data_IF_329576998151
#
_entry.id   IF_329576998151
#
_cell.length_a   1.000
_cell.length_b   1.000
_cell.length_c   1.000
_cell.angle_alpha   90.00
_cell.angle_beta   90.00
_cell.angle_gamma   90.00
#
_symmetry.space_group_name_H-M   'P 1'
#
loop_
_entity.id
_entity.type
_entity.pdbx_description
1 polymer ?
#
# COMPACT_ATOMS: atom_id res chain seq x y z
N UNK A 1 3.34 -30.76 -8.94
CA UNK A 1 2.54 -30.45 -7.95
C UNK A 1 2.26 -28.89 -8.16
N UNK A 2 0.82 -28.46 -8.60
CA UNK A 2 0.87 -26.98 -8.89
C UNK A 2 0.97 -26.41 -7.40
N UNK A 3 1.46 -25.01 -7.72
CA UNK A 3 1.66 -23.93 -6.66
C UNK A 3 0.60 -23.08 -6.26
N UNK A 4 0.02 -23.61 -4.62
CA UNK A 4 -1.04 -22.87 -4.13
C UNK A 4 -0.33 -21.44 -3.45
N UNK A 5 -1.14 -20.76 -3.87
CA UNK A 5 0.12 -19.40 -3.33
C UNK A 5 -0.93 -18.65 -2.36
N UNK A 6 -1.38 -18.34 -1.11
CA UNK A 6 -2.11 -17.86 -0.30
C UNK A 6 -1.70 -16.67 0.28
N UNK A 7 -2.00 -15.74 -0.86
CA UNK A 7 -1.85 -14.03 -0.37
C UNK A 7 -2.17 -13.43 1.07
N UNK A 8 -1.47 -13.11 1.80
CA UNK A 8 -1.88 -13.01 3.25
C UNK A 8 -1.81 -11.43 3.32
N UNK A 9 -2.75 -10.62 3.71
CA UNK A 9 -2.74 -9.19 4.54
C UNK A 9 -3.81 -8.91 5.22
N UNK A 10 -3.28 -7.92 6.47
CA UNK A 10 -3.93 -7.39 7.62
C UNK A 10 -4.72 -6.44 7.45
N UNK A 11 -5.11 -5.86 6.73
CA UNK A 11 -5.64 -4.81 6.21
C UNK A 11 -7.54 -5.36 5.55
N UNK A 12 -8.46 -4.96 5.59
CA UNK A 12 -9.83 -4.80 4.98
C UNK A 12 -10.07 -3.61 3.83
N UNK A 13 -9.01 -3.06 3.42
CA UNK A 13 -8.82 -2.00 3.27
C UNK A 13 -7.71 -1.90 1.65
N UNK A 14 -8.82 -1.56 0.52
CA UNK A 14 -7.35 -1.24 -0.31
C UNK A 14 -7.14 -0.15 -0.53
N UNK A 15 -5.80 -0.65 -0.60
CA UNK A 15 -4.70 0.32 -0.45
C UNK A 15 -3.17 -0.34 -1.58
N UNK A 16 -2.46 0.69 -1.60
CA UNK A 16 -1.24 0.14 -2.45
C UNK A 16 -0.43 -1.30 -1.98
N UNK A 17 -0.55 -1.82 -0.82
CA UNK A 17 -0.39 -3.19 -0.73
C UNK A 17 -1.24 -4.36 -1.51
N UNK A 18 -2.22 -4.23 -1.03
CA UNK A 18 -3.31 -4.32 -1.99
C UNK A 18 -3.92 -4.55 -3.10
N UNK A 19 -3.31 -3.44 -3.81
CA UNK A 19 -3.11 -3.18 -5.43
C UNK A 19 -1.94 -3.88 -6.09
N UNK A 20 -0.65 -3.83 -5.87
CA UNK A 20 0.47 -5.13 -5.49
C UNK A 20 -0.37 -6.55 -5.64
N UNK A 21 -0.86 -6.86 -4.93
CA UNK A 21 -1.08 -8.17 -4.78
C UNK A 21 -2.07 -8.44 -5.95
N UNK A 22 -2.80 -7.65 -6.16
CA UNK A 22 -4.02 -7.90 -7.41
C UNK A 22 -3.45 -7.73 -8.63
N UNK A 23 -2.49 -7.23 -8.76
CA UNK A 23 -1.60 -7.24 -10.31
C UNK A 23 -0.29 -8.37 -9.82
N UNK A 24 0.09 -8.65 -8.92
CA UNK A 24 0.65 -10.03 -9.14
C UNK A 24 -0.09 -11.07 -9.39
N UNK A 25 -1.58 -11.92 -8.95
CA UNK A 25 -2.55 -11.97 -8.98
C UNK A 25 -2.93 -12.04 -10.89
N UNK A 26 -2.80 -10.54 -11.00
CA UNK A 26 -3.46 -10.26 -12.50
C UNK A 26 -2.28 -10.93 -13.45
N UNK A 27 -1.28 -10.69 -13.29
CA UNK A 27 0.06 -11.19 -13.93
C UNK A 27 0.61 -13.03 -13.78
N UNK A 28 0.00 -13.63 -12.89
CA UNK A 28 -0.16 -14.89 -13.11
C UNK A 28 -1.09 -15.76 -13.57
N UNK A 29 -2.53 -15.20 -13.49
CA UNK A 29 -3.76 -15.56 -14.13
C UNK A 29 -3.89 -16.43 -15.42
N UNK A 30 -2.72 -16.61 -16.29
CA UNK A 30 -2.21 -17.08 -17.55
C UNK A 30 -1.32 -18.88 -17.20
N UNK A 31 -0.87 -18.51 -15.87
CA UNK A 31 -0.18 -19.60 -15.40
C UNK A 31 -0.71 -20.95 -15.16
N UNK A 32 -1.09 -21.74 -15.65
CA UNK A 32 -1.80 -23.04 -15.00
C UNK A 32 -1.39 -23.91 -14.10
N UNK A 33 0.24 -23.62 -13.67
CA UNK A 33 0.97 -23.99 -12.52
C UNK A 33 0.70 -23.47 -11.33
N UNK A 34 0.04 -22.46 -11.38
CA UNK A 34 -0.07 -21.38 -10.22
C UNK A 34 -1.60 -21.02 -10.21
N UNK A 35 -2.26 -21.32 -8.76
CA UNK A 35 -3.13 -21.41 -8.47
C UNK A 35 -2.76 -20.26 -6.87
N UNK A 36 -4.04 -19.19 -6.86
CA UNK A 36 -3.53 -18.25 -6.12
C UNK A 36 -4.96 -17.41 -5.62
N UNK A 37 -5.20 -17.44 -3.76
CA UNK A 37 -5.71 -16.85 -3.18
C UNK A 37 -5.48 -15.95 -2.25
N UNK A 38 -6.60 -14.69 -2.45
CA UNK A 38 -6.14 -13.45 -1.63
C UNK A 38 -6.86 -13.72 -0.12
N UNK A 39 -6.27 -13.39 0.99
CA UNK A 39 -6.51 -13.47 2.11
C UNK A 39 -6.74 -12.72 3.44
N UNK A 40 -7.70 -12.01 3.70
CA UNK A 40 -7.84 -11.08 4.43
C UNK A 40 -8.96 -11.20 5.45
N UNK A 41 -9.18 -10.28 6.88
CA UNK A 41 -9.94 -10.00 7.22
C UNK A 41 -11.39 -9.59 6.68
N UNK A 42 -12.44 -9.88 6.64
CA UNK A 42 -13.59 -9.21 5.82
C UNK A 42 -13.66 -7.84 6.17
N UNK A 43 -14.15 -7.22 4.96
CA UNK A 43 -14.56 -5.84 4.99
C UNK A 43 -14.76 -4.97 3.42
N UNK A 44 -14.20 -3.96 3.76
CA UNK A 44 -14.14 -3.30 2.06
C UNK A 44 -13.53 -3.93 0.55
N UNK A 45 -12.46 -4.47 1.17
CA UNK A 45 -11.62 -5.34 0.22
C UNK A 45 -12.40 -5.99 -0.63
N UNK A 46 -13.55 -6.84 -0.04
CA UNK A 46 -14.18 -7.62 -0.86
C UNK A 46 -15.03 -7.10 -2.45
N UNK A 47 -15.37 -5.51 -1.97
CA UNK A 47 -15.97 -5.67 -3.46
C UNK A 47 -14.69 -5.30 -4.48
N UNK A 48 -13.72 -4.44 -3.77
CA UNK A 48 -12.42 -4.20 -4.64
C UNK A 48 -11.46 -5.67 -5.89
N UNK A 49 -12.13 -7.02 -4.88
CA UNK A 49 -11.62 -8.16 -5.22
C UNK A 49 -12.63 -8.63 -6.41
N UNK A 50 -13.92 -8.67 -5.90
CA UNK A 50 -15.01 -9.15 -6.55
C UNK A 50 -15.37 -7.86 -7.81
N UNK A 51 -15.14 -6.70 -7.98
CA UNK A 51 -14.81 -6.09 -9.41
C UNK A 51 -13.36 -6.54 -10.24
N UNK A 52 -12.42 -7.03 -9.62
CA UNK A 52 -11.24 -7.87 -10.52
C UNK A 52 -11.70 -9.59 -10.80
N UNK A 53 -12.58 -9.71 -10.57
CA UNK A 53 -12.98 -10.95 -10.61
C UNK A 53 -11.72 -12.23 -9.93
N UNK A 54 -11.20 -11.26 -9.25
CA UNK A 54 -10.25 -12.25 -8.18
C UNK A 54 -10.58 -13.07 -6.81
N UNK A 55 -10.08 -14.13 -6.77
CA UNK A 55 -10.48 -15.22 -5.46
C UNK A 55 -9.82 -14.78 -4.10
N UNK A 56 -11.07 -14.78 -3.08
CA UNK A 56 -10.97 -14.07 -2.47
C UNK A 56 -11.45 -15.27 -1.29
N UNK A 57 -10.46 -15.51 0.29
CA UNK A 57 -10.56 -16.27 1.03
C UNK A 57 -10.91 -15.40 2.56
N UNK A 58 -12.03 -15.48 3.29
CA UNK A 58 -12.37 -14.39 4.48
C UNK A 58 -11.46 -14.68 5.70
N UNK A 59 -11.18 -14.08 5.89
CA UNK A 59 -11.10 -14.27 7.72
C UNK A 59 -11.55 -13.48 8.68
N UNK A 60 -12.53 -14.04 9.40
CA UNK A 60 -13.12 -13.72 10.72
C UNK A 60 -12.19 -12.58 11.68
N UNK A 61 -11.03 -12.84 11.51
CA UNK A 61 -10.31 -12.07 12.50
C UNK A 61 -8.76 -12.20 11.96
N UNK A 62 -8.12 -11.26 12.56
CA UNK A 62 -6.51 -11.56 11.75
C UNK A 62 -5.70 -12.60 13.08
N UNK A 63 -6.24 -13.54 13.44
CA UNK A 63 -5.21 -14.38 14.34
C UNK A 63 -4.21 -15.90 13.54
N UNK A 64 -3.57 -16.30 14.52
CA UNK A 64 -2.61 -17.20 13.50
C UNK A 64 -3.32 -18.54 13.18
N UNK A 65 -4.09 -18.88 14.51
CA UNK A 65 -5.26 -19.96 14.41
C UNK A 65 -5.86 -19.85 12.97
N UNK A 66 -6.78 -18.63 12.67
CA UNK A 66 -7.64 -18.48 11.52
C UNK A 66 -6.83 -18.59 10.18
N UNK A 67 -5.81 -17.68 10.16
CA UNK A 67 -4.68 -18.47 9.16
C UNK A 67 -4.36 -19.86 8.68
N UNK A 68 -3.75 -20.72 9.84
CA UNK A 68 -4.05 -21.80 9.96
C UNK A 68 -4.84 -22.45 9.22
N UNK A 69 -6.32 -22.00 9.41
CA UNK A 69 -7.38 -22.25 9.58
C UNK A 69 -7.83 -22.23 7.99
N UNK A 70 -7.41 -21.15 7.26
CA UNK A 70 -7.51 -20.41 6.03
C UNK A 70 -6.38 -21.70 5.16
N UNK A 71 -5.22 -21.62 5.72
CA UNK A 71 -4.61 -22.22 4.83
C UNK A 71 -4.57 -23.35 4.36
N UNK A 72 -4.85 -24.32 5.60
CA UNK A 72 -5.82 -25.62 5.78
C UNK A 72 -6.93 -25.67 4.19
N UNK A 73 -7.65 -25.05 4.47
CA UNK A 73 -8.97 -25.00 3.43
C UNK A 73 -8.64 -24.82 2.46
N UNK A 74 -7.35 -23.94 2.20
CA UNK A 74 -7.48 -23.72 0.64
C UNK A 74 -6.37 -24.64 0.47
N UNK A 75 -5.59 -25.63 1.28
CA UNK A 75 -4.45 -26.42 0.67
C UNK A 75 -3.60 -25.73 0.30
N UNK A 76 -2.65 -24.81 1.15
CA UNK A 76 -1.63 -23.66 0.40
C UNK A 76 -0.52 -24.60 0.22
N UNK A 77 0.10 -24.40 -0.48
CA UNK A 77 1.62 -24.53 -0.66
C UNK A 77 2.29 -23.85 -0.15
N UNK A 78 2.06 -22.21 -0.32
CA UNK A 78 3.17 -21.38 -0.04
C UNK A 78 1.80 -20.48 0.67
N UNK A 79 2.98 -19.20 1.71
CA UNK A 79 2.22 -18.08 1.77
C UNK A 79 2.91 -17.28 1.52
N UNK A 80 2.39 -16.06 1.01
CA UNK A 80 2.89 -14.82 0.58
C UNK A 80 2.22 -13.66 1.62
N UNK A 81 3.18 -12.74 2.39
CA UNK A 81 2.52 -12.74 3.47
C UNK A 81 3.06 -11.05 2.86
N UNK A 82 2.03 -9.66 2.50
CA UNK A 82 2.47 -8.29 1.91
C UNK A 82 2.42 -7.48 3.48
N UNK A 83 2.94 -7.39 4.36
CA UNK A 83 3.43 -7.06 5.55
C UNK A 83 4.32 -7.51 6.79
N UNK A 84 4.74 -6.81 7.42
CA UNK A 84 6.03 -7.26 8.83
C UNK A 84 4.88 -8.15 9.65
N UNK A 85 3.28 -7.41 9.95
CA UNK A 85 2.79 -8.24 11.04
C UNK A 85 1.91 -9.81 10.23
N UNK A 86 1.88 -9.77 9.04
CA UNK A 86 1.04 -11.04 8.19
C UNK A 86 2.30 -11.71 8.38
N UNK A 87 3.46 -11.36 7.78
CA UNK A 87 4.63 -12.04 7.69
C UNK A 87 4.68 -13.26 9.14
N UNK A 88 4.65 -12.33 10.53
CA UNK A 88 5.16 -12.58 11.74
C UNK A 88 3.74 -13.47 11.74
N UNK A 89 2.48 -13.26 11.52
CA UNK A 89 1.41 -14.03 11.84
C UNK A 89 1.46 -15.40 11.18
N UNK A 90 1.76 -15.01 9.84
CA UNK A 90 2.12 -16.70 8.74
C UNK A 90 2.62 -17.26 9.65
N UNK A 91 3.91 -17.05 10.50
CA UNK A 91 5.34 -18.11 10.73
C UNK A 91 4.72 -18.41 12.32
N UNK A 92 4.02 -17.95 12.96
CA UNK A 92 3.54 -18.44 14.16
C UNK A 92 2.30 -19.06 13.57
N UNK A 93 1.21 -19.12 12.32
CA UNK A 93 0.01 -20.34 11.90
C UNK A 93 0.84 -21.38 11.52
N UNK A 94 1.86 -21.32 10.37
CA UNK A 94 2.60 -22.51 10.01
C UNK A 94 3.70 -23.26 10.57
N UNK A 95 3.87 -22.54 11.98
CA UNK A 95 5.16 -23.62 12.79
C UNK A 95 6.10 -24.13 11.72
N UNK A 96 6.71 -23.42 10.36
CA UNK A 96 7.73 -23.82 9.65
C UNK A 96 7.04 -24.90 8.70
N UNK A 97 5.79 -25.71 8.92
CA UNK A 97 5.31 -26.31 8.07
C UNK A 97 5.04 -26.05 6.49
N UNK A 98 5.42 -24.40 6.08
CA UNK A 98 5.05 -24.14 4.73
C UNK A 98 6.35 -22.99 4.30
N UNK A 99 6.63 -22.82 3.71
CA UNK A 99 7.74 -21.77 3.01
C UNK A 99 6.61 -20.29 2.96
N UNK A 100 7.63 -19.62 3.52
CA UNK A 100 6.59 -18.28 3.72
C UNK A 100 7.78 -17.21 2.89
N UNK A 101 6.76 -16.09 2.15
CA UNK A 101 7.06 -15.59 1.27
C UNK A 101 7.23 -13.83 2.18
N UNK A 102 8.23 -13.26 3.09
CA UNK A 102 7.33 -11.94 3.66
C UNK A 102 8.03 -11.10 2.06
N UNK A 103 6.83 -10.01 2.14
CA UNK A 103 6.70 -9.04 1.43
C UNK A 103 6.40 -7.65 1.90
N UNK A 104 7.70 -6.30 2.38
CA UNK A 104 7.87 -5.73 3.14
C UNK A 104 7.21 -4.49 2.77
N UNK A 105 5.70 -3.67 2.36
CA UNK A 105 5.77 -2.85 1.83
C UNK A 105 6.14 -1.06 2.62
N UNK A 106 5.77 -1.35 3.80
CA UNK A 106 6.20 -0.10 4.66
C UNK A 106 7.46 -0.37 5.13
N UNK A 107 7.89 1.20 5.66
CA UNK A 107 8.76 1.35 6.26
C UNK A 107 8.28 2.44 7.67
N UNK A 108 7.90 1.02 8.78
CA UNK A 108 7.15 1.75 9.71
C UNK A 108 8.49 1.99 10.98
N UNK A 109 8.25 3.07 11.66
CA UNK A 109 9.45 3.79 12.45
C UNK A 109 9.75 2.55 13.58
N UNK A 110 8.64 2.02 13.89
CA UNK A 110 8.81 0.76 15.01
C UNK A 110 9.99 -0.33 14.45
N UNK A 111 10.11 -0.45 13.31
CA UNK A 111 10.88 -1.32 12.89
C UNK A 111 12.47 -0.94 12.18
N UNK A 112 12.54 0.29 13.04
CA UNK A 112 13.86 1.11 12.58
C UNK A 112 14.77 1.39 13.92
N UNK A 113 13.81 0.54 14.80
CA UNK A 113 14.82 0.49 16.02
C UNK A 113 14.42 -0.56 16.76
N UNK A 114 14.73 -0.85 17.74
CA UNK A 114 14.78 -2.13 18.92
C UNK A 114 13.36 -1.51 19.34
N UNK A 115 12.37 -2.23 18.82
CA UNK A 115 11.29 -2.64 19.67
C UNK A 115 10.82 -4.22 19.60
N UNK A 116 9.49 -4.25 20.30
CA UNK A 116 8.76 -5.67 20.32
C UNK A 116 8.64 -5.72 18.91
N UNK A 117 7.93 -4.91 17.87
CA UNK A 117 7.68 -5.59 16.01
C UNK A 117 8.48 -5.74 15.38
N UNK A 118 10.33 -5.35 16.02
CA UNK A 118 11.38 -5.75 15.46
C UNK A 118 12.04 -6.58 15.82
N UNK A 119 12.13 -7.01 16.88
CA UNK A 119 12.53 -8.10 17.54
C UNK A 119 11.73 -9.81 17.15
N UNK A 120 10.45 -9.49 17.00
CA UNK A 120 9.53 -10.38 16.47
C UNK A 120 9.53 -10.96 15.28
N UNK A 121 10.08 -9.85 14.34
CA UNK A 121 9.95 -10.06 13.40
C UNK A 121 11.48 -10.42 13.21
N UNK A 122 12.58 -10.69 13.50
CA UNK A 122 14.15 -11.09 13.62
C UNK A 122 13.75 -12.45 14.11
N UNK A 123 12.85 -12.86 15.14
CA UNK A 123 12.58 -13.89 15.35
C UNK A 123 12.03 -14.82 14.53
N UNK A 124 10.55 -14.06 13.57
CA UNK A 124 10.34 -15.02 12.90
C UNK A 124 10.78 -15.29 11.89
N UNK A 125 11.84 -14.17 11.10
CA UNK A 125 12.58 -14.33 10.02
C UNK A 125 13.04 -15.67 10.15
N UNK A 126 13.60 -16.49 10.89
CA UNK A 126 14.32 -17.64 10.60
C UNK A 126 13.63 -18.31 10.35
N UNK A 127 12.22 -18.39 9.94
CA UNK A 127 11.13 -19.54 9.45
C UNK A 127 10.60 -18.69 7.89
N UNK A 128 11.49 -17.99 7.51
CA UNK A 128 10.76 -17.20 5.87
C UNK A 128 11.61 -17.97 5.53
N UNK A 129 11.24 -18.11 4.27
CA UNK A 129 12.05 -18.43 3.03
C UNK A 129 12.89 -17.36 2.30
N UNK A 130 12.07 -16.24 2.18
CA UNK A 130 12.43 -15.33 1.50
C UNK A 130 11.71 -14.17 2.14
N UNK A 131 12.58 -12.84 1.59
CA UNK A 131 12.30 -11.69 2.11
C UNK A 131 12.31 -10.50 1.13
N UNK A 132 11.06 -10.00 0.15
CA UNK A 132 10.99 -9.30 -0.44
C UNK A 132 10.87 -7.66 0.18
N UNK A 133 12.06 -6.69 -0.25
CA UNK A 133 11.94 -5.39 0.15
C UNK A 133 11.41 -4.53 -0.64
N UNK A 134 10.31 -3.46 -0.60
CA UNK A 134 9.95 -2.89 -1.62
C UNK A 134 11.15 -1.56 -2.31
N UNK A 135 12.19 -1.21 -1.49
CA UNK A 135 13.30 -0.93 -1.50
C UNK A 135 14.00 -0.59 -0.98
N UNK A 136 15.61 -0.15 -1.14
CA UNK A 136 16.86 -0.37 -0.37
C UNK A 136 16.46 0.37 1.02
N UNK A 137 16.15 1.50 0.98
CA UNK A 137 15.63 1.97 1.92
C UNK A 137 15.04 1.40 3.14
N UNK A 138 13.61 0.78 2.51
CA UNK A 138 13.10 -0.37 3.44
C UNK A 138 13.92 -1.62 4.12
N UNK A 139 15.17 -2.28 3.22
CA UNK A 139 15.87 -3.00 4.02
C UNK A 139 16.80 -2.47 4.88
N UNK A 140 17.81 -1.56 4.22
CA UNK A 140 18.67 -0.99 5.26
C UNK A 140 18.34 0.15 6.58
N UNK A 141 16.50 0.29 6.52
CA UNK A 141 16.57 1.10 7.60
C UNK A 141 15.69 0.22 8.75
N UNK A 142 15.97 -1.28 8.07
CA UNK A 142 14.96 -2.18 9.24
C UNK A 142 16.04 -2.48 10.36
N UNK A 143 15.98 -2.18 11.03
CA UNK A 143 16.79 -2.33 12.95
C UNK A 143 17.98 -3.75 12.61
N UNK A 144 17.50 -4.53 12.36
CA UNK A 144 17.99 -5.44 12.21
C UNK A 144 18.46 -6.60 10.61
N UNK A 145 18.35 -5.37 9.58
CA UNK A 145 19.02 -5.76 8.03
C UNK A 145 19.75 -6.64 7.87
N UNK A 146 20.70 -6.72 8.66
CA UNK A 146 21.85 -7.54 8.26
C UNK A 146 21.67 -8.98 9.33
N UNK A 147 20.54 -9.11 9.84
CA UNK A 147 20.42 -10.62 10.01
C UNK A 147 19.97 -11.43 9.52
N UNK A 148 19.11 -10.90 8.15
CA UNK A 148 17.97 -11.41 6.91
C UNK A 148 18.45 -10.99 6.07
N UNK A 149 19.56 -10.23 5.73
CA UNK A 149 20.26 -9.74 4.53
C UNK A 149 20.43 -11.16 3.39
N UNK A 150 20.80 -12.17 3.98
CA UNK A 150 20.88 -13.47 2.90
C UNK A 150 19.85 -14.41 2.15
N UNK A 151 18.81 -13.78 3.03
CA UNK A 151 17.71 -13.91 2.05
C UNK A 151 16.69 -12.81 1.67
N UNK A 152 17.03 -11.57 1.91
CA UNK A 152 16.56 -10.77 0.99
C UNK A 152 16.69 -9.78 -0.11
N UNK A 153 16.03 -10.03 -1.03
CA UNK A 153 15.49 -9.04 -1.93
C UNK A 153 14.74 -7.88 -2.03
N UNK A 154 15.45 -6.81 -3.12
CA UNK A 154 14.37 -6.11 -3.13
C UNK A 154 13.80 -5.84 -4.44
N UNK A 155 12.90 -5.71 -4.39
CA UNK A 155 11.84 -5.93 -5.41
C UNK A 155 10.67 -4.90 -5.31
N UNK A 156 11.35 -4.02 -6.54
CA UNK A 156 10.45 -2.32 -6.35
C UNK A 156 9.42 -2.94 -7.25
N UNK A 157 8.34 -1.64 -6.61
CA UNK A 157 7.09 -1.73 -7.10
C UNK A 157 7.25 -1.35 -8.66
N UNK A 158 5.73 -2.05 -9.42
CA UNK A 158 6.19 -2.06 -10.96
C UNK A 158 4.87 -1.15 -11.39
N UNK A 159 4.96 0.29 -12.20
CA UNK A 159 3.81 0.43 -12.43
C UNK A 159 3.60 -0.22 -14.19
N UNK A 160 2.69 -0.37 -14.40
CA UNK A 160 1.79 -0.67 -15.96
C UNK A 160 1.42 0.74 -16.43
N UNK A 161 2.33 1.11 -17.96
CA UNK A 161 1.95 2.73 -17.92
C UNK A 161 0.88 2.84 -18.95
N UNK A 162 1.05 1.40 -20.17
CA UNK A 162 -0.17 0.79 -20.79
C UNK A 162 -1.86 1.40 -19.98
N UNK A 163 -1.63 0.40 -18.95
CA UNK A 163 -2.48 0.72 -17.83
C UNK A 163 -3.04 1.98 -17.05
N UNK A 164 -1.87 2.59 -17.02
CA UNK A 164 -2.44 3.45 -16.09
C UNK A 164 -3.41 4.85 -17.49
N UNK A 165 -2.39 5.04 -18.50
CA UNK A 165 -3.30 5.36 -19.90
C UNK A 165 -4.41 5.18 -20.33
N UNK A 166 -4.87 3.64 -20.44
CA UNK A 166 -6.24 3.37 -20.56
C UNK A 166 -6.88 3.92 -19.52
N UNK A 167 -6.62 3.96 -18.05
CA UNK A 167 -7.20 3.97 -17.11
C UNK A 167 -7.54 5.85 -17.16
N UNK A 168 -6.81 6.61 -17.33
CA UNK A 168 -6.95 8.23 -17.70
C UNK A 168 -8.05 8.23 -18.57
N UNK A 169 -8.43 7.27 -20.01
CA UNK A 169 -9.01 7.44 -21.11
C UNK A 169 -10.59 7.12 -20.45
N UNK A 170 -10.84 6.43 -19.62
CA UNK A 170 -11.93 5.85 -18.73
C UNK A 170 -12.58 6.54 -18.25
N UNK A 171 -11.97 8.23 -17.71
CA UNK A 171 -12.27 8.69 -16.80
C UNK A 171 -12.71 10.55 -18.20
N UNK A 172 -14.06 10.43 -18.51
CA UNK A 172 -14.44 11.89 -19.51
C UNK A 172 -13.83 13.38 -18.74
N UNK A 173 -14.16 13.21 -17.32
CA UNK A 173 -14.24 14.52 -16.64
C UNK A 173 -12.81 15.50 -16.62
N UNK A 174 -12.91 16.50 -17.18
CA UNK A 174 -11.98 17.31 -17.06
C UNK A 174 -11.66 18.18 -15.50
N UNK A 175 -10.37 18.19 -15.03
CA UNK A 175 -9.63 18.63 -13.82
C UNK A 175 -8.79 19.74 -13.98
N UNK A 176 -8.45 21.10 -13.16
CA UNK A 176 -8.08 21.68 -13.22
C UNK A 176 -7.30 22.23 -11.47
N UNK A 177 -6.09 21.34 -11.12
CA UNK A 177 -5.42 21.94 -10.28
C UNK A 177 -4.21 22.30 -10.73
N UNK A 178 -3.72 23.20 -9.80
CA UNK A 178 -2.21 23.07 -9.61
C UNK A 178 -1.24 22.19 -8.98
N UNK A 179 -1.68 22.11 -8.28
CA UNK A 179 -1.70 20.71 -7.19
C UNK A 179 -2.29 19.71 -6.87
N UNK A 180 -1.91 18.37 -6.77
CA UNK A 180 -2.53 16.91 -6.17
C UNK A 180 -2.17 16.35 -5.12
N UNK A 181 -2.68 15.79 -4.44
CA UNK A 181 -2.53 14.46 -3.20
C UNK A 181 -3.04 13.62 -3.34
N UNK A 182 -2.79 12.64 -2.98
CA UNK A 182 -3.20 11.00 -3.53
C UNK A 182 -3.24 10.35 -2.20
N UNK A 183 -3.35 10.06 -1.24
CA UNK A 183 -3.17 9.25 -0.16
C UNK A 183 -4.57 8.87 1.23
N UNK A 184 -4.26 8.02 2.00
CA UNK A 184 -4.71 8.10 3.31
C UNK A 184 -4.24 9.31 4.53
N UNK A 185 -5.83 9.74 4.58
CA UNK A 185 -5.52 10.47 5.19
C UNK A 185 -5.59 10.36 6.94
N UNK A 186 -3.60 9.98 7.44
CA UNK A 186 -3.66 9.39 7.62
C UNK A 186 -2.19 10.09 8.56
N UNK A 187 -1.55 9.45 9.93
CA UNK A 187 -0.71 10.17 10.42
C UNK A 187 1.00 9.69 9.81
N UNK A 188 0.87 8.74 8.82
CA UNK A 188 2.23 8.10 8.17
C UNK A 188 2.19 9.22 7.31
N UNK A 189 0.76 9.72 6.44
CA UNK A 189 0.70 10.20 5.30
C UNK A 189 0.85 12.14 5.90
N UNK A 190 0.85 12.11 6.80
CA UNK A 190 0.68 13.95 7.71
C UNK A 190 -0.07 14.77 6.52
N UNK A 191 -1.17 14.87 6.19
CA UNK A 191 -2.13 15.68 5.44
C UNK A 191 -2.33 16.66 6.04
N UNK A 192 -1.81 17.04 7.73
CA UNK A 192 -1.68 18.46 8.42
C UNK A 192 -0.57 19.16 7.61
N UNK A 193 0.73 18.35 7.60
CA UNK A 193 1.53 19.22 6.96
C UNK A 193 1.33 19.79 5.63
N UNK A 194 1.00 18.90 4.87
CA UNK A 194 0.57 19.58 3.30
C UNK A 194 -0.43 20.62 3.41
N UNK A 195 -1.07 21.09 3.89
CA UNK A 195 -1.97 22.44 4.60
C UNK A 195 -0.90 23.38 4.97
N UNK A 196 -0.01 23.49 5.41
CA UNK A 196 1.12 24.14 6.05
C UNK A 196 1.84 24.63 4.66
N UNK A 197 2.62 23.37 4.06
CA UNK A 197 3.35 24.05 2.50
C UNK A 197 2.23 24.35 2.11
N UNK A 198 1.00 23.97 1.94
CA UNK A 198 0.06 25.13 0.60
C UNK A 198 0.05 26.57 1.49
N UNK A 199 -0.07 26.91 2.40
CA UNK A 199 -0.13 28.22 3.17
C UNK A 199 0.57 28.94 2.43
N UNK A 200 2.38 28.46 2.32
CA UNK A 200 3.38 28.98 2.32
C UNK A 200 3.37 28.96 0.76
N UNK A 201 2.95 28.48 0.26
CA UNK A 201 3.03 28.51 -1.30
C UNK A 201 1.56 29.52 -1.67
N UNK A 202 1.04 29.96 -1.19
CA UNK A 202 -0.43 30.50 -1.52
C UNK A 202 -0.12 31.62 -1.31
N UNK A 203 1.85 32.43 -0.31
CA UNK A 203 1.59 33.66 0.11
C UNK A 203 2.63 33.89 -1.64
N UNK A 204 3.08 33.67 -2.22
CA UNK A 204 3.40 33.77 -3.58
C UNK A 204 2.62 33.59 -4.31
N UNK A 205 1.64 32.52 -5.03
CA UNK A 205 0.79 31.75 -5.74
C UNK A 205 -0.68 32.33 -4.92
N UNK A 206 -1.56 33.36 -4.67
CA UNK A 206 -2.61 33.11 -4.22
C UNK A 206 -3.54 32.15 -4.43
N UNK A 207 -3.31 32.40 -6.08
CA UNK A 207 -4.82 31.76 -6.65
C UNK A 207 -4.33 29.66 -6.97
N UNK A 208 -3.49 29.47 -6.06
CA UNK A 208 -2.99 28.06 -6.81
C UNK A 208 -4.40 27.16 -5.75
N UNK A 209 -4.96 26.30 -6.37
CA UNK A 209 -5.29 24.96 -6.23
C UNK A 209 -4.97 23.87 -6.12
N UNK A 210 -5.39 23.29 -5.16
CA UNK A 210 -4.91 21.65 -4.79
C UNK A 210 -6.19 20.84 -4.67
N UNK A 211 -5.87 19.62 -4.85
CA UNK A 211 -6.67 18.83 -4.58
C UNK A 211 -6.13 17.70 -4.07
N UNK A 212 -6.92 17.59 -3.02
CA UNK A 212 -6.99 16.50 -1.79
C UNK A 212 -7.47 15.06 -2.15
N UNK A 213 -7.19 13.88 -2.69
CA UNK A 213 -7.55 12.69 -2.79
C UNK A 213 -7.17 11.99 -1.65
N UNK A 214 -8.18 11.16 -1.41
CA UNK A 214 -8.37 10.18 -0.14
C UNK A 214 -9.18 10.64 1.22
N UNK A 215 -9.46 9.67 1.84
CA UNK A 215 -9.94 9.26 3.48
C UNK A 215 -8.88 8.82 4.51
N UNK A 216 -9.49 9.28 5.61
CA UNK A 216 -8.89 8.66 6.73
C UNK A 216 -9.10 9.56 7.96
N UNK A 217 -8.73 8.80 9.06
CA UNK A 217 -9.03 9.12 10.36
C UNK A 217 -8.90 10.81 10.73
N UNK A 218 -7.44 11.16 10.36
CA UNK A 218 -6.95 12.50 9.84
C UNK A 218 -8.27 13.49 9.48
N UNK A 219 -9.58 14.09 8.32
CA UNK A 219 -9.86 13.93 7.70
C UNK A 219 -10.24 15.44 8.14
N UNK A 220 -10.84 15.69 9.39
CA UNK A 220 -12.00 16.46 9.96
C UNK A 220 -10.96 17.50 11.02
N UNK A 221 -9.47 16.97 10.93
CA UNK A 221 -8.33 17.66 11.41
C UNK A 221 -7.95 18.62 10.06
N UNK A 222 -7.13 17.82 9.17
CA UNK A 222 -7.11 18.45 7.41
C UNK A 222 -7.76 19.70 7.78
N UNK A 223 -9.30 19.20 7.60
CA UNK A 223 -10.53 20.41 7.23
C UNK A 223 -10.02 21.79 8.19
N UNK A 224 -10.32 21.30 9.65
CA UNK A 224 -10.03 22.36 10.74
C UNK A 224 -8.62 23.09 10.38
N UNK A 225 -7.16 22.38 9.98
CA UNK A 225 -6.41 23.43 9.89
C UNK A 225 -6.43 24.31 8.50
N UNK A 226 -6.89 23.64 7.08
CA UNK A 226 -6.91 24.44 5.81
C UNK A 226 -8.12 25.56 6.28
N UNK A 227 -9.04 25.63 7.27
CA UNK A 227 -9.64 26.83 7.41
C UNK A 227 -9.34 27.70 8.74
N UNK A 228 -8.01 27.14 9.75
CA UNK A 228 -6.87 28.07 10.51
C UNK A 228 -5.95 28.83 9.58
N UNK A 229 -5.48 28.35 8.66
CA UNK A 229 -4.52 28.44 7.59
C UNK A 229 -5.06 29.61 6.42
N UNK A 230 -6.46 30.04 6.12
CA UNK A 230 -7.24 30.13 5.05
C UNK A 230 -7.33 29.96 3.71
N UNK A 231 -7.30 28.55 3.76
CA UNK A 231 -6.69 27.64 2.20
C UNK A 231 -8.47 27.17 1.65
N UNK A 232 -9.19 27.67 2.52
CA UNK A 232 -10.40 27.09 1.99
C UNK A 232 -10.90 27.23 0.23
N UNK A 233 -10.83 28.15 0.06
CA UNK A 233 -10.73 28.64 -1.46
C UNK A 233 -9.45 27.88 -2.53
N UNK A 234 -8.33 27.63 -1.48
CA UNK A 234 -7.28 26.70 -2.25
C UNK A 234 -7.59 25.02 -2.46
N UNK A 235 -8.22 24.59 -1.52
CA UNK A 235 -7.97 23.16 -1.10
C UNK A 235 -9.39 22.62 -1.52
N UNK A 236 -9.60 21.87 -2.18
CA UNK A 236 -10.81 21.42 -2.73
C UNK A 236 -10.28 19.70 -2.38
N UNK A 237 -11.40 19.27 -1.20
CA UNK A 237 -11.39 17.92 -1.33
C UNK A 237 -12.12 16.58 -1.66
N UNK A 238 -11.54 15.94 -2.37
CA UNK A 238 -12.07 14.56 -3.76
C UNK A 238 -12.54 13.85 -3.02
N UNK A 239 -12.46 13.31 -1.76
CA UNK A 239 -12.57 12.06 -1.10
C UNK A 239 -11.98 10.76 -1.66
N UNK A 240 -12.42 10.06 -1.26
CA UNK A 240 -11.79 8.67 -1.97
C UNK A 240 -12.31 8.60 -3.75
N UNK A 241 -11.04 8.37 -4.10
CA UNK A 241 -11.33 8.13 -5.52
C UNK A 241 -10.66 6.70 -6.15
N UNK A 242 -11.34 6.01 -7.07
CA UNK A 242 -11.08 4.49 -7.35
C UNK A 242 -9.76 4.82 -8.04
N UNK A 243 -10.46 5.92 -9.09
CA UNK A 243 -9.28 5.85 -10.36
C UNK A 243 -8.74 7.88 -10.19
N UNK A 244 -7.83 7.98 -9.56
CA UNK A 244 -7.50 9.47 -9.11
C UNK A 244 -6.13 9.85 -10.99
N UNK A 245 -6.53 8.87 -11.77
CA UNK A 245 -4.94 9.42 -12.72
C UNK A 245 -5.10 10.74 -13.59
N UNK A 246 -6.76 10.50 -13.73
CA UNK A 246 -7.17 11.22 -14.89
C UNK A 246 -6.05 12.67 -14.40
N UNK A 247 -7.62 13.18 -12.53
CA UNK A 247 -6.96 14.32 -12.22
C UNK A 247 -5.72 14.55 -12.07
N UNK A 248 -5.01 13.76 -11.59
CA UNK A 248 -3.36 13.66 -11.78
C UNK A 248 -2.71 14.08 -13.09
N UNK A 249 -3.04 13.34 -14.09
CA UNK A 249 -2.28 13.94 -14.84
C UNK A 249 -2.77 15.05 -15.70
N UNK A 250 -3.75 15.71 -14.85
CA UNK A 250 -3.99 17.40 -15.11
C UNK A 250 -3.30 18.14 -14.26
N UNK A 251 -2.96 17.16 -13.18
CA UNK A 251 -2.30 18.47 -12.24
C UNK A 251 -0.96 18.99 -12.62
N UNK A 252 -0.55 20.05 -12.36
CA UNK A 252 0.93 20.88 -12.34
C UNK A 252 2.07 20.04 -11.58
N UNK A 253 1.52 19.35 -10.52
CA UNK A 253 2.74 18.64 -9.92
C UNK A 253 1.87 17.64 -8.53
N UNK A 254 2.94 16.69 -8.32
CA UNK A 254 2.24 16.13 -6.84
C UNK A 254 3.00 15.79 -5.92
N UNK A 255 1.73 15.90 -4.92
CA UNK A 255 2.81 16.41 -3.46
C UNK A 255 2.82 15.38 -2.68
N UNK A 256 3.74 15.06 -1.57
CA UNK A 256 3.78 14.33 -0.82
C UNK A 256 4.00 14.81 0.49
N UNK A 257 3.96 14.56 1.59
CA UNK A 257 4.14 15.08 3.14
C UNK A 257 4.46 13.70 3.90
N UNK A 258 4.47 12.68 3.98
CA UNK A 258 4.60 11.38 4.90
C UNK A 258 5.60 11.11 4.97
N UNK A 259 5.24 11.11 6.70
CA UNK A 259 6.49 10.64 7.51
C UNK A 259 7.95 9.57 6.76
N UNK A 260 7.15 8.55 6.44
CA UNK A 260 7.83 7.54 5.78
C UNK A 260 6.94 7.22 5.20
N UNK A 261 7.43 6.35 4.04
CA UNK A 261 7.00 5.29 3.01
C UNK A 261 8.16 4.35 2.69
N UNK A 262 7.51 3.32 1.86
CA UNK A 262 8.27 2.19 1.35
C UNK A 262 9.27 2.58 -0.22
N UNK A 263 7.36 2.35 -0.92
CA UNK A 263 8.28 2.62 -2.22
C UNK A 263 6.71 3.32 -2.86
N UNK A 264 6.12 4.42 -2.88
CA UNK A 264 4.79 5.12 -2.90
C UNK A 264 4.20 5.02 -4.22
N UNK A 265 3.48 4.14 -4.23
CA UNK A 265 2.46 3.86 -6.08
C UNK A 265 2.59 5.07 -6.52
N UNK A 266 1.78 6.00 -5.71
CA UNK A 266 1.33 7.31 -6.51
C UNK A 266 2.35 8.43 -7.00
N UNK A 267 2.98 7.90 -6.32
CA UNK A 267 4.74 8.77 -6.87
C UNK A 267 5.40 7.87 -8.29
N UNK A 268 5.32 6.70 -8.15
CA UNK A 268 5.31 6.35 -9.51
C UNK A 268 4.70 6.36 -10.44
N UNK A 269 3.16 6.18 -10.12
CA UNK A 269 2.23 6.83 -11.23
C UNK A 269 2.01 8.11 -11.39
N UNK A 270 2.62 9.20 -10.72
CA UNK A 270 3.15 10.65 -11.29
C UNK A 270 4.04 10.45 -11.68
N UNK A 271 5.29 10.00 -11.34
CA UNK A 271 6.52 10.05 -12.53
C UNK A 271 5.88 9.25 -13.78
N UNK A 272 5.56 8.34 -14.00
CA UNK A 272 4.95 7.56 -15.18
C UNK A 272 3.95 8.23 -16.10
N UNK A 273 3.42 9.36 -15.22
CA UNK A 273 2.58 10.39 -16.44
C UNK A 273 3.42 11.67 -16.75
N UNK A 274 4.83 11.96 -16.31
CA UNK A 274 5.74 13.04 -16.39
C UNK A 274 5.14 14.22 -15.13
N UNK A 275 4.31 13.65 -14.61
CA UNK A 275 3.99 14.76 -12.84
C UNK A 275 5.28 15.15 -12.15
N UNK A 276 5.38 16.14 -12.30
CA UNK A 276 6.80 16.21 -11.24
C UNK A 276 6.50 16.23 -9.61
#
# INVERSE_FOLDING_TARGET
MAIRVLHLLRSDRFSGAENVVCQIMKAFSQDAGIDMVYCSPEGKIRRALQERALPFLPLEQFTPAAVRKAAKQYDATMIHAHDAAAAVTAALATKGTLPILAHVHANHENMRVVSAKSLLFRYCAKRFFHIFWVSDSSLCQYRFARSVQEKSEVLYNVIDLDDLHRKITLDPEEYAFDIVYVGRLSYQKNPCRLMEVLANVKTQLPHVRMAVVGDGELGKEVLCKAKELQLTENVTGMGFMKNPLKLMSMSKVMLMTSRYEGLPICALEAMGLGIP
#
